data_IF_625406152607
#
_entry.id   IF_625406152607
#
_cell.length_a   1.000
_cell.length_b   1.000
_cell.length_c   1.000
_cell.angle_alpha   90.00
_cell.angle_beta   90.00
_cell.angle_gamma   90.00
#
_symmetry.space_group_name_H-M   'P 1'
#
loop_
_entity.id
_entity.type
_entity.pdbx_description
1 polymer ?
#
# COMPACT_ATOMS: atom_id res chain seq x y z
N UNK A 1 8.33 45.49 20.61
CA UNK A 1 9.37 44.19 20.95
C UNK A 1 9.50 43.45 19.33
N UNK A 2 11.10 43.64 19.13
CA UNK A 2 11.54 43.50 17.89
C UNK A 2 11.45 41.80 17.45
N UNK A 3 10.54 40.97 16.75
CA UNK A 3 10.72 39.69 16.66
C UNK A 3 12.12 39.60 15.86
N UNK A 4 13.01 39.40 16.08
CA UNK A 4 14.15 38.54 15.07
C UNK A 4 13.58 37.20 14.28
N UNK A 5 13.26 37.35 12.77
CA UNK A 5 12.78 36.51 12.66
C UNK A 5 13.91 35.46 12.46
N UNK A 6 13.92 34.54 13.39
CA UNK A 6 14.95 33.00 13.54
C UNK A 6 14.89 32.24 11.98
N UNK A 7 15.18 32.24 10.52
CA UNK A 7 15.22 31.81 9.55
C UNK A 7 16.27 30.79 9.82
N UNK A 8 15.93 29.16 9.27
CA UNK A 8 16.86 28.73 9.81
C UNK A 8 17.77 28.73 8.89
N UNK A 9 18.94 28.12 8.56
CA UNK A 9 20.43 28.44 7.94
C UNK A 9 20.10 26.56 6.87
N UNK A 10 19.98 27.26 5.77
CA UNK A 10 20.31 25.86 4.82
C UNK A 10 20.65 24.88 5.11
N UNK A 11 22.33 24.76 5.98
CA UNK A 11 22.79 23.42 6.37
C UNK A 11 22.09 22.82 7.73
N UNK A 12 21.32 23.33 8.39
CA UNK A 12 20.77 23.03 9.48
C UNK A 12 19.38 22.36 9.00
N UNK A 13 18.84 23.09 8.22
CA UNK A 13 17.78 22.47 7.74
C UNK A 13 18.24 20.94 6.76
N UNK A 14 18.91 20.62 6.36
CA UNK A 14 19.60 19.92 5.94
C UNK A 14 20.07 18.28 6.85
N UNK A 15 21.23 19.33 7.94
CA UNK A 15 20.98 18.17 9.09
C UNK A 15 19.93 17.39 9.51
N UNK A 16 18.64 18.52 9.95
CA UNK A 16 17.88 18.08 10.05
C UNK A 16 16.68 17.40 10.15
N UNK A 17 17.01 16.77 8.60
CA UNK A 17 16.63 15.60 7.63
C UNK A 17 16.71 14.41 7.56
N UNK A 18 15.53 13.50 8.06
CA UNK A 18 15.86 12.00 7.71
C UNK A 18 16.07 11.31 6.56
N UNK A 19 17.07 11.20 5.86
CA UNK A 19 17.33 10.48 4.85
C UNK A 19 16.15 9.45 4.45
N UNK A 20 15.40 9.53 3.31
CA UNK A 20 14.25 8.74 2.97
C UNK A 20 12.80 8.68 3.77
N UNK A 21 12.66 9.90 4.88
CA UNK A 21 11.58 10.21 4.90
C UNK A 21 10.98 11.93 4.60
N UNK A 22 9.79 11.49 3.52
CA UNK A 22 9.18 12.70 3.62
C UNK A 22 8.58 13.66 4.53
N UNK A 23 9.03 15.28 4.40
CA UNK A 23 8.78 16.15 5.50
C UNK A 23 8.45 16.89 4.55
N UNK A 24 7.04 18.07 6.07
CA UNK A 24 6.21 18.80 5.91
C UNK A 24 7.24 20.04 5.69
N UNK A 25 6.79 21.36 5.61
CA UNK A 25 7.77 22.33 6.09
C UNK A 25 6.98 23.38 7.16
N UNK A 26 6.01 22.34 7.84
CA UNK A 26 5.40 22.24 8.98
C UNK A 26 6.09 21.98 9.87
N UNK A 27 6.38 20.19 9.94
CA UNK A 27 6.82 19.61 10.70
C UNK A 27 8.41 20.19 11.40
N UNK A 28 9.01 20.52 10.37
CA UNK A 28 10.03 21.36 9.62
C UNK A 28 10.19 22.55 10.78
N UNK A 29 9.52 23.58 10.42
CA UNK A 29 9.11 24.46 10.54
C UNK A 29 9.06 24.47 13.18
N UNK A 30 8.25 22.95 13.42
CA UNK A 30 7.98 23.21 14.60
C UNK A 30 9.43 22.43 15.54
N UNK A 31 10.58 21.83 14.54
CA UNK A 31 11.77 21.52 14.86
C UNK A 31 12.79 23.03 14.89
N UNK A 32 12.41 23.79 13.95
CA UNK A 32 13.48 25.05 14.43
C UNK A 32 12.44 26.21 15.46
N UNK A 33 11.04 25.89 15.97
CA UNK A 33 10.28 26.81 16.67
C UNK A 33 10.01 27.84 15.76
N UNK A 34 9.70 28.13 14.42
CA UNK A 34 9.50 28.79 13.40
C UNK A 34 8.37 28.68 12.64
N UNK A 35 8.01 29.70 11.97
CA UNK A 35 6.71 30.05 10.94
C UNK A 35 7.06 29.12 9.72
N UNK A 36 6.48 27.80 9.48
CA UNK A 36 6.56 27.53 8.03
C UNK A 36 6.64 28.20 6.61
N UNK A 37 6.29 29.50 6.73
CA UNK A 37 6.21 30.82 5.96
C UNK A 37 7.92 30.89 5.80
N UNK A 38 8.38 31.14 6.83
CA UNK A 38 9.92 31.36 6.95
C UNK A 38 10.82 30.10 6.31
N UNK A 39 10.43 29.05 7.05
CA UNK A 39 11.30 27.72 5.87
C UNK A 39 11.21 27.53 4.45
N UNK A 40 9.97 27.73 4.28
CA UNK A 40 9.64 27.13 2.60
C UNK A 40 10.81 28.26 1.55
N UNK A 41 11.26 29.67 1.77
CA UNK A 41 12.50 30.22 0.91
C UNK A 41 13.33 29.33 0.84
N UNK A 42 13.92 28.68 1.79
CA UNK A 42 15.16 28.21 2.08
C UNK A 42 14.48 26.34 1.27
N UNK A 43 13.62 25.61 2.02
CA UNK A 43 13.50 24.85 1.18
C UNK A 43 13.40 24.92 -0.35
N UNK A 44 12.98 25.83 -0.90
CA UNK A 44 12.55 26.16 -1.99
C UNK A 44 14.12 26.33 -2.84
N UNK A 45 15.00 26.84 -2.42
CA UNK A 45 16.07 27.11 -2.77
C UNK A 45 16.91 25.75 -2.69
N UNK A 46 17.07 24.99 -1.64
CA UNK A 46 17.96 23.75 -1.66
C UNK A 46 17.10 22.80 -2.56
N UNK A 47 16.04 22.88 -3.20
CA UNK A 47 15.58 22.55 -4.46
C UNK A 47 16.07 22.78 -5.56
N UNK A 48 16.34 24.05 -5.69
CA UNK A 48 16.61 24.78 -6.97
C UNK A 48 18.47 24.19 -7.14
N UNK A 49 19.16 23.77 -6.23
CA UNK A 49 20.20 23.31 -5.76
C UNK A 49 20.43 21.92 -6.13
N UNK A 50 19.40 21.47 -5.55
CA UNK A 50 19.45 19.92 -5.96
C UNK A 50 19.52 19.03 -5.42
N UNK A 51 19.47 19.74 -3.94
CA UNK A 51 19.43 18.92 -2.60
C UNK A 51 18.43 18.08 -1.95
N UNK A 52 17.36 18.96 -2.62
CA UNK A 52 15.57 18.32 -2.25
C UNK A 52 15.24 17.88 -3.32
N UNK A 53 14.27 16.97 -3.19
CA UNK A 53 13.23 17.05 -4.13
C UNK A 53 11.80 17.27 -3.88
N UNK A 54 10.91 18.03 -4.71
CA UNK A 54 9.18 18.05 -4.09
C UNK A 54 8.38 17.00 -4.38
N UNK A 55 7.88 16.50 -3.14
CA UNK A 55 6.71 15.42 -3.27
C UNK A 55 5.68 15.74 -3.39
N UNK A 56 4.66 15.94 -4.12
CA UNK A 56 3.12 15.93 -4.58
C UNK A 56 2.42 14.80 -3.52
N UNK A 57 1.76 15.78 -2.74
CA UNK A 57 1.27 14.74 -2.00
C UNK A 57 -0.27 15.14 -2.14
N UNK A 58 -1.34 14.14 -2.49
CA UNK A 58 -2.78 14.18 -2.94
C UNK A 58 -3.73 14.67 -2.22
N UNK A 59 -3.76 14.92 -0.76
CA UNK A 59 -4.26 15.87 0.42
C UNK A 59 -3.67 16.75 0.46
N UNK A 60 -2.65 17.66 0.19
CA UNK A 60 -2.06 19.37 0.56
C UNK A 60 -1.81 19.50 -0.72
N UNK A 61 -2.06 21.38 -0.53
CA UNK A 61 -1.92 22.18 -1.55
C UNK A 61 -0.44 22.24 -1.97
N UNK A 62 0.17 21.91 -0.61
CA UNK A 62 1.36 22.51 -1.08
C UNK A 62 2.41 21.15 -0.84
N UNK A 63 3.72 21.13 -1.31
CA UNK A 63 4.54 20.31 -1.66
C UNK A 63 4.91 20.28 -0.08
N UNK A 64 5.46 18.43 -0.48
CA UNK A 64 6.62 17.99 0.83
C UNK A 64 7.81 18.07 0.42
N UNK A 65 8.54 17.80 1.33
CA UNK A 65 10.61 17.96 0.82
C UNK A 65 10.81 16.15 1.08
N UNK A 66 11.73 15.78 0.16
CA UNK A 66 12.52 14.80 0.42
C UNK A 66 14.17 15.17 -0.16
N UNK A 67 15.00 14.09 0.69
CA UNK A 67 16.68 14.07 0.37
C UNK A 67 16.43 13.96 -0.80
N UNK A 68 17.20 14.38 -1.93
CA UNK A 68 17.52 14.16 -3.08
C UNK A 68 18.20 12.79 -2.96
N UNK A 69 18.33 11.59 -4.09
CA UNK A 69 18.64 10.48 -4.16
C UNK A 69 18.53 9.32 -2.72
N UNK A 70 17.55 10.02 -1.49
CA UNK A 70 17.14 9.08 -0.86
C UNK A 70 15.63 8.33 -0.82
N UNK A 71 15.08 9.03 -1.98
CA UNK A 71 13.33 8.43 -2.53
C UNK A 71 13.57 6.99 -2.62
N UNK A 72 12.77 6.70 -1.52
CA UNK A 72 12.21 5.26 -1.19
C UNK A 72 11.70 4.83 -2.84
N UNK A 73 12.54 3.87 -3.41
CA UNK A 73 11.32 3.41 -4.36
C UNK A 73 10.15 2.62 -4.13
N UNK A 74 8.97 3.56 -4.17
CA UNK A 74 7.89 2.68 -4.50
C UNK A 74 8.04 2.19 -5.42
N UNK A 75 7.93 0.49 -5.32
CA UNK A 75 7.94 -0.19 -6.44
C UNK A 75 6.77 0.37 -6.92
N UNK A 76 6.10 0.46 -8.05
CA UNK A 76 5.08 0.36 -8.86
C UNK A 76 4.38 -0.66 -8.34
N UNK A 77 3.21 -0.31 -7.47
CA UNK A 77 2.04 -1.73 -7.32
C UNK A 77 1.36 -2.33 -8.39
N UNK A 78 2.02 -3.12 -9.15
CA UNK A 78 1.27 -3.71 -10.14
C UNK A 78 -0.21 -4.05 -10.17
N UNK A 79 -1.04 -3.30 -10.85
CA UNK A 79 -2.34 -3.57 -10.53
C UNK A 79 -2.72 -4.76 -10.41
N UNK A 80 -3.51 -5.28 -9.82
CA UNK A 80 -3.73 -6.36 -9.36
C UNK A 80 -4.71 -7.18 -11.10
N UNK A 81 -3.59 -7.61 -11.47
CA UNK A 81 -4.07 -8.53 -12.80
C UNK A 81 -4.69 -9.84 -12.79
N UNK A 82 -5.33 -9.89 -11.39
CA UNK A 82 -6.45 -11.31 -11.08
C UNK A 82 -7.56 -11.11 -12.44
N UNK A 83 -7.89 -12.33 -13.07
CA UNK A 83 -9.14 -12.45 -13.47
C UNK A 83 -10.06 -12.93 -12.52
N UNK A 84 -10.83 -12.33 -11.97
CA UNK A 84 -12.23 -12.66 -11.25
C UNK A 84 -12.52 -13.80 -11.37
N UNK A 85 -12.35 -15.03 -10.19
CA UNK A 85 -12.88 -16.16 -10.57
C UNK A 85 -14.26 -16.11 -10.84
N UNK A 86 -14.37 -17.09 -11.76
CA UNK A 86 -16.00 -17.07 -13.11
C UNK A 86 -16.62 -17.34 -11.76
N UNK A 87 -18.12 -17.68 -12.01
CA UNK A 87 -19.31 -18.40 -11.21
C UNK A 87 -19.15 -19.77 -11.28
N UNK A 88 -19.17 -20.22 -10.13
CA UNK A 88 -19.81 -21.67 -9.80
C UNK A 88 -20.71 -22.80 -10.50
N UNK A 89 -20.34 -22.89 -11.91
CA UNK A 89 -21.14 -23.79 -12.57
C UNK A 89 -21.13 -25.34 -11.65
N UNK A 90 -22.03 -25.90 -10.77
CA UNK A 90 -22.48 -27.25 -10.54
C UNK A 90 -22.82 -27.94 -12.06
N UNK A 91 -22.12 -29.02 -12.44
CA UNK A 91 -22.76 -30.21 -13.13
C UNK A 91 -24.10 -31.28 -12.16
N UNK A 92 -24.94 -31.26 -12.77
CA UNK A 92 -26.19 -32.01 -12.19
C UNK A 92 -25.82 -33.59 -12.98
N UNK A 93 -25.21 -34.33 -12.57
CA UNK A 93 -24.84 -35.85 -13.02
C UNK A 93 -26.38 -36.62 -12.90
N UNK A 94 -27.25 -36.32 -13.95
CA UNK A 94 -27.97 -37.27 -13.91
C UNK A 94 -27.91 -38.67 -14.55
N UNK A 95 -27.84 -39.38 -13.80
CA UNK A 95 -27.91 -41.01 -14.22
C UNK A 95 -28.58 -42.05 -13.37
N UNK A 96 -28.88 -42.72 -14.10
CA UNK A 96 -29.44 -44.26 -13.06
C UNK A 96 -28.03 -44.86 -12.59
N UNK A 97 -27.86 -45.26 -11.40
CA UNK A 97 -26.92 -46.19 -10.55
C UNK A 97 -27.15 -47.42 -10.57
N UNK A 98 -27.46 -47.74 -12.20
CA UNK A 98 -28.21 -49.18 -11.85
C UNK A 98 -27.19 -50.37 -11.18
N UNK A 99 -26.08 -50.27 -11.01
CA UNK A 99 -24.88 -51.02 -10.17
C UNK A 99 -25.34 -51.13 -9.09
N UNK A 100 -25.89 -50.20 -8.02
CA UNK A 100 -25.67 -50.28 -6.56
C UNK A 100 -27.53 -50.80 -6.64
N UNK A 101 -28.66 -51.54 -7.78
CA UNK A 101 -29.77 -51.81 -7.62
C UNK A 101 -29.30 -53.33 -7.44
N UNK A 102 -28.65 -53.91 -8.56
CA UNK A 102 -27.36 -55.25 -8.82
C UNK A 102 -27.06 -55.26 -7.67
N UNK A 103 -26.32 -54.62 -6.91
CA UNK A 103 -25.72 -55.29 -5.56
C UNK A 103 -26.90 -55.31 -4.56
N UNK A 104 -27.72 -54.70 -4.31
CA UNK A 104 -28.88 -54.63 -3.29
C UNK A 104 -29.75 -56.10 -3.64
N UNK A 105 -30.04 -56.29 -4.67
CA UNK A 105 -31.01 -57.97 -5.22
C UNK A 105 -30.07 -58.87 -4.87
N UNK A 106 -28.75 -59.11 -5.16
CA UNK A 106 -27.60 -60.14 -4.88
C UNK A 106 -27.69 -60.28 -3.02
N UNK A 107 -27.56 -59.28 -2.31
CA UNK A 107 -27.30 -59.23 -0.85
C UNK A 107 -28.80 -60.12 -0.51
N UNK A 108 -29.90 -59.22 -1.07
CA UNK A 108 -31.31 -60.04 -0.53
C UNK A 108 -31.40 -61.25 -1.21
N UNK A 109 -30.73 -61.42 -2.50
CA UNK A 109 -30.77 -63.25 -2.29
C UNK A 109 -30.22 -63.79 -1.22
N UNK A 110 -28.70 -63.77 -0.75
CA UNK A 110 -27.88 -64.26 -0.33
C UNK A 110 -28.56 -64.54 1.58
N UNK A 111 -29.09 -63.41 1.63
CA UNK A 111 -30.23 -63.38 2.82
C UNK A 111 -31.32 -64.39 2.60
N UNK A 112 -31.65 -64.44 1.57
CA UNK A 112 -33.02 -65.49 2.23
C UNK A 112 -32.37 -67.07 1.29
N UNK A 113 -31.20 -67.17 0.73
CA UNK A 113 -30.75 -68.57 1.33
C UNK A 113 -30.16 -69.14 2.62
N UNK A 114 -29.88 -68.17 3.36
CA UNK A 114 -29.42 -68.65 4.44
C UNK A 114 -30.21 -69.02 5.48
N UNK A 115 -31.61 -68.73 5.06
CA UNK A 115 -32.88 -68.82 5.76
C UNK A 115 -33.48 -70.02 5.43
N UNK A 116 -33.36 -71.14 4.87
CA UNK A 116 -33.61 -72.00 4.60
C UNK A 116 -32.63 -73.21 5.35
#
# INVERSE_FOLDING_TARGET
MSYTKKIPAADRVLAAMTPGEVQSPSDLAKRFGTAASLVRPVLEQLVTDGALTRVPCLRVKRPNYILAGTEKHTATRDGYVGIPAGRRTYAVLSGNLNGYDAEIRRRADLCMMVRR
#
